data_IF_417681066376
#
_entry.id   IF_417681066376
#
_cell.length_a   1.000
_cell.length_b   1.000
_cell.length_c   1.000
_cell.angle_alpha   90.00
_cell.angle_beta   90.00
_cell.angle_gamma   90.00
#
_symmetry.space_group_name_H-M   'P 1'
#
loop_
_entity.id
_entity.type
_entity.pdbx_description
1 polymer ?
#
# COMPACT_ATOMS: atom_id res chain seq x y z
N UNK A 1 2.65 -30.32 14.59
CA UNK A 1 2.79 -29.14 13.19
C UNK A 1 2.72 -28.08 13.68
N UNK A 2 2.86 -27.25 12.35
CA UNK A 2 3.24 -25.57 12.74
C UNK A 2 1.76 -25.35 12.72
N UNK A 3 1.58 -24.63 13.64
CA UNK A 3 0.07 -23.89 14.29
C UNK A 3 -0.29 -23.09 12.96
N UNK A 4 -1.82 -23.79 12.39
CA UNK A 4 -2.63 -23.36 11.25
C UNK A 4 -2.73 -21.67 11.55
N UNK A 5 -1.83 -20.96 10.74
CA UNK A 5 -1.88 -19.79 10.58
C UNK A 5 -2.95 -19.15 9.72
N UNK A 6 -3.85 -18.36 9.54
CA UNK A 6 -4.83 -17.50 8.82
C UNK A 6 -5.00 -16.21 9.45
N UNK A 7 -4.65 -15.48 7.87
CA UNK A 7 -5.40 -14.32 7.85
C UNK A 7 -6.76 -13.69 8.00
N UNK A 8 -6.95 -12.87 8.66
CA UNK A 8 -8.59 -12.11 9.04
C UNK A 8 -8.66 -11.47 8.82
N UNK A 9 -9.89 -10.81 8.30
CA UNK A 9 -10.45 -9.49 7.69
C UNK A 9 -10.42 -8.18 8.81
N UNK A 10 -9.95 -7.36 8.27
CA UNK A 10 -10.07 -5.94 9.45
C UNK A 10 -11.25 -5.23 8.62
N UNK A 11 -11.68 -4.59 9.81
CA UNK A 11 -13.30 -3.92 9.93
C UNK A 11 -12.77 -2.38 9.21
N UNK A 12 -13.78 -1.87 8.44
CA UNK A 12 -13.47 -0.32 8.57
C UNK A 12 -14.56 0.28 7.91
N UNK A 13 -14.93 1.53 8.55
CA UNK A 13 -16.17 2.02 7.96
C UNK A 13 -16.58 2.58 7.17
N UNK A 14 -16.99 1.11 5.77
CA UNK A 14 -17.38 1.46 4.57
C UNK A 14 -18.45 2.35 4.40
N UNK A 15 -19.60 2.62 5.16
CA UNK A 15 -20.76 3.32 4.93
C UNK A 15 -20.52 5.11 5.38
N UNK A 16 -19.00 5.45 5.63
CA UNK A 16 -19.03 6.74 5.89
C UNK A 16 -18.75 7.66 5.26
N UNK A 17 -20.05 8.53 4.51
CA UNK A 17 -19.48 9.11 3.46
C UNK A 17 -18.36 10.20 3.84
N UNK A 18 -17.00 9.61 2.22
CA UNK A 18 -16.13 10.84 1.80
C UNK A 18 -16.36 11.86 0.95
N UNK A 19 -15.69 12.99 1.33
CA UNK A 19 -15.62 13.69 0.09
C UNK A 19 -14.82 13.74 -1.28
N UNK A 20 -15.53 12.75 -1.62
CA UNK A 20 -15.63 12.59 -3.41
C UNK A 20 -14.68 11.20 -3.36
N UNK A 21 -15.37 10.20 -2.68
CA UNK A 21 -15.23 9.19 -3.03
C UNK A 21 -16.70 8.47 -2.24
N UNK A 22 -16.82 8.00 -3.11
CA UNK A 22 -18.73 7.24 -2.72
C UNK A 22 -18.68 6.11 -1.95
N UNK A 23 -19.67 6.07 -1.05
CA UNK A 23 -19.99 4.63 -0.07
C UNK A 23 -19.85 3.41 -0.89
N UNK A 24 -20.42 3.37 -2.38
CA UNK A 24 -20.20 2.36 -2.96
C UNK A 24 -18.87 2.06 -3.74
N UNK A 25 -18.01 2.82 -4.22
CA UNK A 25 -16.92 2.63 -4.13
C UNK A 25 -15.94 2.06 -2.91
N UNK A 26 -16.32 2.28 -1.92
CA UNK A 26 -15.55 1.97 -0.83
C UNK A 26 -16.22 0.29 -0.71
N UNK A 27 -17.19 -0.12 -0.98
CA UNK A 27 -17.66 -0.85 -0.62
C UNK A 27 -17.42 -2.24 -1.64
N UNK A 28 -17.22 -1.89 -2.82
CA UNK A 28 -16.73 -2.30 -3.88
C UNK A 28 -14.90 -2.68 -3.79
N UNK A 29 -14.38 -1.61 -3.47
CA UNK A 29 -13.23 -1.95 -3.10
C UNK A 29 -13.22 -2.67 -1.95
N UNK A 30 -13.49 -2.85 -0.97
CA UNK A 30 -13.46 -3.59 0.06
C UNK A 30 -13.47 -4.96 0.23
N UNK A 31 -14.71 -5.17 -0.78
CA UNK A 31 -14.38 -6.68 -1.58
C UNK A 31 -13.49 -7.45 -1.94
N UNK A 32 -12.66 -6.49 -3.02
CA UNK A 32 -11.89 -6.77 -3.74
C UNK A 32 -10.28 -7.43 -2.28
N UNK A 33 -10.59 -6.23 -1.37
CA UNK A 33 -9.61 -6.55 -0.04
C UNK A 33 -9.88 -8.02 0.40
N UNK A 34 -11.09 -8.52 0.41
CA UNK A 34 -11.72 -9.61 1.20
C UNK A 34 -10.77 -10.74 -0.05
N UNK A 35 -11.21 -10.64 -1.61
CA UNK A 35 -10.62 -11.08 -2.50
C UNK A 35 -9.14 -11.65 -2.14
N UNK A 36 -8.46 -10.46 -2.23
CA UNK A 36 -6.69 -10.84 -2.05
C UNK A 36 -6.48 -11.65 -0.39
N UNK A 37 -7.35 -11.64 0.76
CA UNK A 37 -7.41 -11.78 1.93
C UNK A 37 -7.60 -13.38 1.32
N UNK A 38 -8.68 -13.72 0.99
CA UNK A 38 -9.36 -14.59 0.59
C UNK A 38 -8.19 -15.61 -0.33
N UNK A 39 -7.87 -14.93 -1.16
CA UNK A 39 -6.93 -16.09 -1.98
C UNK A 39 -5.46 -15.95 -1.66
N UNK A 40 -4.90 -15.06 -0.88
CA UNK A 40 -3.77 -15.43 0.28
C UNK A 40 -4.10 -16.80 0.73
N UNK A 41 -5.14 -16.85 1.39
CA UNK A 41 -4.92 -18.14 2.83
C UNK A 41 -5.31 -18.78 2.12
N UNK A 42 -5.90 -19.42 0.87
CA UNK A 42 -5.84 -20.04 0.02
C UNK A 42 -4.50 -21.03 -0.63
N UNK A 43 -3.67 -19.94 -0.77
CA UNK A 43 -2.32 -20.30 -1.54
C UNK A 43 -1.93 -21.33 -0.68
N UNK A 44 -1.80 -20.32 0.85
CA UNK A 44 -0.64 -20.59 2.11
C UNK A 44 -1.00 -22.49 1.95
N UNK A 45 -2.49 -22.97 2.03
CA UNK A 45 -2.76 -23.82 1.88
C UNK A 45 -2.52 -24.79 0.54
N UNK A 46 -2.19 -24.07 -0.17
CA UNK A 46 -2.22 -25.37 -1.12
C UNK A 46 -0.65 -25.59 -1.61
N UNK A 47 -0.01 -24.06 -1.06
CA UNK A 47 1.73 -24.86 -0.65
C UNK A 47 1.83 -26.01 0.07
N UNK A 48 1.29 -25.59 0.86
CA UNK A 48 1.12 -27.15 2.25
C UNK A 48 1.70 -28.94 1.24
N UNK A 49 0.71 -29.01 0.70
CA UNK A 49 1.10 -30.10 -0.47
C UNK A 49 1.60 -29.61 -2.03
N UNK A 50 1.82 -28.35 -2.37
CA UNK A 50 2.36 -28.48 -3.53
C UNK A 50 3.90 -29.20 -4.04
N UNK A 51 3.83 -29.86 -4.85
CA UNK A 51 4.95 -30.59 -5.63
C UNK A 51 5.99 -29.51 -6.07
N UNK A 52 7.61 -29.58 -5.02
CA UNK A 52 8.36 -28.91 -4.92
C UNK A 52 9.03 -29.41 -6.02
N UNK A 53 9.61 -30.88 -6.10
CA UNK A 53 10.62 -31.60 -7.46
C UNK A 53 9.97 -31.20 -8.45
N UNK A 54 9.08 -30.84 -9.03
CA UNK A 54 7.94 -29.92 -10.20
C UNK A 54 8.44 -28.19 -10.53
N UNK A 55 9.27 -27.86 -9.67
CA UNK A 55 9.11 -26.26 -9.72
C UNK A 55 10.16 -25.97 -10.70
N UNK A 56 9.63 -24.98 -11.71
CA UNK A 56 10.28 -24.56 -12.59
C UNK A 56 10.39 -23.06 -13.00
N UNK A 57 10.72 -22.71 -13.63
CA UNK A 57 11.30 -20.87 -13.49
C UNK A 57 9.92 -20.27 -14.73
N UNK A 58 9.70 -21.11 -15.72
CA UNK A 58 8.76 -20.52 -16.65
C UNK A 58 7.34 -20.91 -16.21
N UNK A 59 7.21 -22.16 -16.09
CA UNK A 59 5.99 -22.60 -15.45
C UNK A 59 5.37 -24.25 -14.67
N UNK A 60 5.08 -24.15 -13.22
CA UNK A 60 4.74 -24.82 -12.36
C UNK A 60 3.97 -24.57 -11.43
N UNK A 61 3.16 -25.40 -11.27
CA UNK A 61 1.96 -25.45 -10.42
C UNK A 61 2.63 -24.42 -8.89
N UNK A 62 3.94 -25.23 -8.27
CA UNK A 62 4.30 -24.32 -7.39
C UNK A 62 4.79 -22.71 -7.73
N UNK A 63 5.52 -22.65 -9.14
CA UNK A 63 5.95 -21.31 -8.93
C UNK A 63 5.02 -20.67 -9.69
N UNK A 64 3.60 -20.79 -9.92
CA UNK A 64 2.60 -19.60 -10.54
C UNK A 64 1.96 -19.72 -8.68
N UNK A 65 1.68 -20.57 -7.95
CA UNK A 65 1.33 -20.22 -6.27
C UNK A 65 2.48 -18.92 -5.92
N UNK A 66 3.61 -19.17 -5.93
CA UNK A 66 4.91 -18.26 -5.55
C UNK A 66 4.36 -16.96 -6.17
N UNK A 67 4.35 -16.68 -7.08
CA UNK A 67 3.33 -15.65 -8.08
C UNK A 67 2.70 -14.88 -7.32
N UNK A 68 1.57 -15.63 -7.14
CA UNK A 68 -0.09 -15.14 -7.01
C UNK A 68 0.36 -15.11 -5.33
N UNK A 69 0.93 -15.93 -4.69
CA UNK A 69 1.64 -15.13 -2.92
C UNK A 69 1.78 -13.97 -2.98
N UNK A 70 2.66 -13.23 -3.49
CA UNK A 70 3.46 -12.23 -3.36
C UNK A 70 1.83 -11.00 -3.89
N UNK A 71 1.37 -11.39 -4.86
CA UNK A 71 0.58 -10.70 -5.22
C UNK A 71 -0.60 -10.32 -4.46
N UNK A 72 -0.96 -11.52 -4.07
CA UNK A 72 -2.31 -11.62 -3.00
C UNK A 72 -1.77 -11.27 -1.43
N UNK A 73 -0.87 -11.15 -1.00
CA UNK A 73 -0.29 -10.85 0.09
C UNK A 73 0.14 -9.22 0.18
N UNK A 74 0.48 -8.74 -1.12
CA UNK A 74 0.62 -6.82 -1.43
C UNK A 74 -0.77 -6.68 -1.26
N UNK A 75 -1.04 -7.05 -2.19
CA UNK A 75 -2.85 -6.81 -2.21
C UNK A 75 -3.99 -6.59 -0.79
N UNK A 76 -3.92 -7.83 -0.12
CA UNK A 76 -4.07 -7.22 1.21
C UNK A 76 -3.11 -6.54 2.16
N UNK A 77 -2.24 -5.96 1.88
CA UNK A 77 -1.56 -5.10 3.03
C UNK A 77 -1.65 -4.18 3.13
N UNK A 78 -1.71 -3.66 1.65
CA UNK A 78 -1.62 -2.17 1.04
C UNK A 78 -2.97 -2.13 0.93
N UNK A 79 -4.30 -2.52 0.64
CA UNK A 79 -5.31 -1.86 0.98
C UNK A 79 -5.70 -1.98 2.87
N UNK A 80 -5.25 -2.90 3.38
CA UNK A 80 -5.68 -2.34 5.07
C UNK A 80 -4.61 -1.38 5.18
N UNK A 81 -3.31 -0.71 4.48
CA UNK A 81 -2.76 0.41 4.80
C UNK A 81 -4.03 1.60 4.24
N UNK A 82 -4.52 1.42 3.04
CA UNK A 82 -5.26 2.27 2.18
C UNK A 82 -6.53 2.87 2.92
N UNK A 83 -7.50 1.92 3.69
CA UNK A 83 -8.39 2.31 4.00
C UNK A 83 -8.22 3.59 5.42
N UNK A 84 -7.45 3.10 6.38
CA UNK A 84 -7.22 4.02 7.26
C UNK A 84 -6.38 5.20 6.63
N UNK A 85 -6.26 4.76 5.73
CA UNK A 85 -5.44 6.24 4.84
C UNK A 85 -6.68 7.52 4.60
N UNK A 86 -7.64 6.75 4.07
CA UNK A 86 -9.00 8.03 4.09
C UNK A 86 -9.77 7.59 5.12
N UNK A 87 -9.93 6.80 5.95
CA UNK A 87 -10.79 7.51 6.84
C UNK A 87 -10.60 8.02 8.15
N UNK A 88 -11.44 9.18 8.75
CA UNK A 88 -11.21 9.85 9.69
C UNK A 88 -9.88 10.80 9.63
N UNK A 89 -9.42 11.18 8.28
CA UNK A 89 -8.53 12.48 8.31
C UNK A 89 -9.59 13.65 7.60
N UNK A 90 -9.04 14.53 7.66
CA UNK A 90 -9.04 15.79 7.02
C UNK A 90 -8.17 16.74 5.91
N UNK A 91 -7.58 15.69 5.49
CA UNK A 91 -6.18 16.22 4.41
C UNK A 91 -5.25 17.48 4.99
N UNK A 92 -5.46 17.88 6.29
CA UNK A 92 -4.23 19.05 6.53
C UNK A 92 -2.94 17.95 7.32
N UNK A 93 -1.98 18.83 6.37
CA UNK A 93 -0.76 17.96 6.43
C UNK A 93 -0.24 18.01 8.22
N UNK A 94 0.49 17.29 8.94
CA UNK A 94 0.51 17.42 10.29
C UNK A 94 1.95 16.29 10.58
N UNK A 95 2.35 16.86 11.39
CA UNK A 95 3.04 15.73 11.83
C UNK A 95 5.12 16.25 11.51
N UNK A 96 5.71 15.07 12.48
CA UNK A 96 7.13 15.02 12.04
C UNK A 96 6.92 14.77 10.51
N UNK A 97 6.42 13.45 9.85
CA UNK A 97 6.23 13.22 8.94
C UNK A 97 6.52 14.05 7.63
N UNK A 98 5.53 15.17 7.97
CA UNK A 98 5.56 16.74 6.94
C UNK A 98 6.86 17.59 6.82
N UNK A 99 7.92 17.95 8.05
CA UNK A 99 9.45 18.05 8.42
C UNK A 99 10.12 17.11 7.46
N UNK A 100 9.95 15.71 8.01
CA UNK A 100 11.10 14.80 7.22
C UNK A 100 10.63 15.05 5.58
N UNK A 101 9.45 15.18 4.84
CA UNK A 101 8.71 15.27 3.30
C UNK A 101 9.52 16.74 2.55
N UNK A 102 9.46 17.67 4.16
CA UNK A 102 10.05 19.09 3.16
C UNK A 102 11.69 18.65 3.42
N UNK A 103 12.47 18.55 4.08
CA UNK A 103 13.65 17.86 4.18
C UNK A 103 14.00 16.89 2.96
N UNK A 104 13.29 15.99 2.58
CA UNK A 104 13.90 15.11 1.83
C UNK A 104 13.66 15.36 0.69
N UNK A 105 12.81 16.42 0.04
CA UNK A 105 12.15 16.64 -1.55
C UNK A 105 12.16 18.21 -1.58
N UNK A 106 12.77 19.28 -0.45
CA UNK A 106 12.88 20.76 -0.95
C UNK A 106 11.24 21.50 -0.37
N UNK A 107 10.15 21.00 -0.45
CA UNK A 107 9.11 21.30 -0.39
C UNK A 107 8.06 20.24 0.07
N UNK A 108 6.69 20.62 0.83
CA UNK A 108 6.06 19.56 0.77
C UNK A 108 4.70 20.00 -0.91
N UNK A 109 5.28 20.95 -1.34
CA UNK A 109 5.05 20.68 -2.75
C UNK A 109 5.14 20.53 -3.43
N UNK A 110 6.62 20.42 -3.72
CA UNK A 110 7.64 19.86 -4.64
C UNK A 110 6.97 18.33 -4.24
N UNK A 111 7.17 17.85 -3.03
CA UNK A 111 6.85 16.02 -2.76
C UNK A 111 5.84 16.22 -3.87
N UNK A 112 4.47 16.11 -3.30
CA UNK A 112 2.84 16.21 -3.44
C UNK A 112 2.71 16.37 -5.08
N UNK A 113 3.77 17.08 -5.98
CA UNK A 113 3.81 17.05 -7.47
C UNK A 113 3.94 15.77 -7.69
N UNK A 114 5.46 15.28 -6.84
CA UNK A 114 5.77 14.24 -7.70
C UNK A 114 4.96 13.41 -7.50
N UNK A 115 5.06 13.00 -6.15
CA UNK A 115 3.74 11.89 -5.81
C UNK A 115 2.63 11.73 -6.78
N UNK A 116 2.24 12.88 -6.77
CA UNK A 116 0.97 13.04 -8.45
C UNK A 116 1.71 12.14 -9.19
N UNK A 117 2.87 12.85 -9.90
CA UNK A 117 3.51 12.31 -11.16
C UNK A 117 3.14 10.95 -11.02
N UNK A 118 3.72 10.40 -10.39
CA UNK A 118 4.34 8.82 -9.65
C UNK A 118 2.45 8.18 -9.66
N UNK A 119 1.99 9.13 -9.00
CA UNK A 119 0.42 8.44 -9.21
C UNK A 119 -0.18 8.46 -10.78
N UNK A 120 0.15 9.56 -11.59
CA UNK A 120 -0.31 9.38 -12.59
C UNK A 120 0.34 8.45 -13.67
N UNK A 121 1.77 7.87 -13.49
CA UNK A 121 2.39 6.83 -13.95
C UNK A 121 2.02 5.35 -13.91
N UNK A 122 1.83 5.54 -12.72
CA UNK A 122 1.59 3.67 -12.49
C UNK A 122 0.31 3.47 -12.66
N UNK A 123 -0.05 1.95 -12.95
CA UNK A 123 -0.92 1.26 -13.18
C UNK A 123 -1.51 0.46 -11.73
N UNK A 124 -0.57 0.79 -10.76
CA UNK A 124 -1.47 -0.18 -9.07
C UNK A 124 -1.31 1.26 -8.39
N UNK A 125 0.34 1.13 -7.71
CA UNK A 125 0.14 2.31 -6.55
C UNK A 125 0.91 3.12 -6.43
N UNK A 126 0.43 4.72 -6.21
CA UNK A 126 1.79 5.47 -5.59
C UNK A 126 1.98 5.33 -4.20
N UNK A 127 3.30 4.75 -3.41
CA UNK A 127 3.79 4.33 -2.08
C UNK A 127 4.53 5.59 -2.05
N UNK A 128 4.68 6.39 -1.03
CA UNK A 128 5.83 6.87 -0.01
C UNK A 128 6.46 5.97 0.86
N UNK A 129 7.57 6.00 0.37
CA UNK A 129 7.93 4.64 1.72
C UNK A 129 9.18 5.27 2.23
N UNK A 130 9.97 5.19 3.79
CA UNK A 130 10.93 4.91 4.47
C UNK A 130 11.82 4.38 3.86
N UNK A 131 13.39 4.64 3.10
CA UNK A 131 14.18 3.89 3.27
C UNK A 131 14.98 3.61 4.49
N UNK A 132 15.35 1.85 4.72
CA UNK A 132 15.79 2.03 6.53
C UNK A 132 17.42 2.00 6.17
N UNK A 133 17.89 2.18 5.44
CA UNK A 133 19.40 2.17 5.03
C UNK A 133 19.60 3.61 5.02
N UNK A 134 18.94 4.33 4.54
CA UNK A 134 19.25 5.97 4.61
C UNK A 134 18.67 7.04 5.36
N UNK A 135 17.75 6.39 5.84
CA UNK A 135 16.81 7.15 6.34
C UNK A 135 15.72 8.14 5.61
N UNK A 136 15.92 8.39 4.31
CA UNK A 136 15.32 8.55 3.51
C UNK A 136 13.94 8.67 2.96
N UNK A 137 13.10 9.38 2.65
CA UNK A 137 11.75 9.04 1.85
C UNK A 137 11.79 9.24 0.62
N UNK A 138 11.07 8.32 -0.03
CA UNK A 138 11.47 8.34 -1.51
C UNK A 138 9.39 7.89 -1.95
N UNK A 139 9.25 8.18 -3.46
CA UNK A 139 7.83 8.33 -3.94
C UNK A 139 8.40 6.90 -4.94
N UNK A 140 7.62 5.68 -4.54
CA UNK A 140 7.86 4.67 -5.70
C UNK A 140 6.38 4.05 -6.07
N UNK A 141 6.69 3.71 -7.65
CA UNK A 141 6.17 4.00 -8.58
C UNK A 141 5.82 1.87 -8.28
N UNK A 142 4.12 1.49 -8.05
CA UNK A 142 4.16 0.23 -7.97
C UNK A 142 3.62 0.15 -8.97
N UNK A 143 3.28 -1.24 -9.65
CA UNK A 143 2.82 -1.00 -11.21
C UNK A 143 1.90 -2.21 -10.95
N UNK A 144 1.81 -3.22 -10.27
CA UNK A 144 0.93 -4.29 -9.62
C UNK A 144 1.33 -4.35 -8.37
N UNK A 145 0.45 -5.22 -7.71
CA UNK A 145 0.56 -5.40 -6.53
C UNK A 145 1.60 -5.69 -5.65
N UNK A 146 3.11 -6.83 -6.63
CA UNK A 146 3.74 -6.92 -5.72
C UNK A 146 5.42 -6.67 -7.43
N UNK A 147 4.98 -5.60 -7.96
CA UNK A 147 6.16 -4.89 -9.08
C UNK A 147 6.22 -3.58 -8.50
N UNK A 148 7.19 -3.17 -8.29
CA UNK A 148 7.79 -1.73 -8.06
C UNK A 148 8.01 -1.56 -6.04
N UNK A 149 8.01 -2.84 -5.40
CA UNK A 149 8.24 -2.38 -4.71
C UNK A 149 9.88 -2.57 -4.04
N UNK A 150 10.26 -1.52 -2.93
CA UNK A 150 12.11 -1.78 -3.43
C UNK A 150 12.22 -2.51 -1.33
N UNK A 151 13.30 -3.21 -1.43
CA UNK A 151 13.51 -3.99 -0.41
C UNK A 151 14.25 -3.19 0.68
N UNK A 152 13.95 -3.32 1.61
CA UNK A 152 14.67 -2.29 2.87
C UNK A 152 13.48 -0.99 3.05
N UNK A 153 12.56 -1.09 2.30
CA UNK A 153 11.45 0.16 2.88
C UNK A 153 10.08 -0.50 3.61
N UNK A 154 9.71 0.56 4.45
CA UNK A 154 8.71 0.72 5.08
C UNK A 154 8.20 1.63 4.48
N UNK A 155 6.54 1.29 3.80
CA UNK A 155 5.68 2.08 3.45
C UNK A 155 4.93 2.66 4.18
N UNK A 156 4.47 4.18 4.15
CA UNK A 156 4.17 5.11 5.08
C UNK A 156 2.52 5.63 4.55
N UNK A 157 2.73 5.84 3.39
CA UNK A 157 1.68 6.38 2.72
C UNK A 157 1.31 5.60 1.54
N UNK A 158 0.25 5.26 1.26
CA UNK A 158 -0.08 4.62 -0.26
C UNK A 158 -1.17 5.64 -1.19
N UNK A 159 -1.58 5.65 -2.02
CA UNK A 159 -2.39 5.53 -3.13
C UNK A 159 -3.04 4.72 -4.00
N UNK A 160 -4.02 3.67 -4.13
CA UNK A 160 -4.34 3.11 -4.99
C UNK A 160 -4.79 3.90 -6.58
N UNK A 161 -4.17 3.61 -7.28
CA UNK A 161 -4.71 3.84 -8.45
C UNK A 161 -4.94 2.81 -9.72
N UNK A 162 -5.24 2.05 -9.05
CA UNK A 162 -6.01 0.90 -10.16
C UNK A 162 -7.30 1.26 -10.59
N UNK A 163 -7.52 0.99 -11.41
CA UNK A 163 -9.27 1.60 -12.11
C UNK A 163 -10.18 1.26 -10.76
N UNK A 164 -10.67 -0.09 -10.05
CA UNK A 164 -11.38 -0.27 -9.41
C UNK A 164 -11.37 0.75 -8.18
N UNK A 165 -10.24 1.49 -7.90
CA UNK A 165 -10.17 2.53 -6.76
C UNK A 165 -11.24 3.57 -7.15
N UNK A 166 -11.28 3.85 -8.49
CA UNK A 166 -11.75 5.61 -8.59
C UNK A 166 -12.55 5.42 -9.81
N UNK A 167 -12.87 4.53 -10.69
CA UNK A 167 -13.91 4.42 -11.66
C UNK A 167 -15.30 4.44 -11.77
N UNK A 168 -15.81 3.99 -10.70
CA UNK A 168 -17.13 4.20 -9.99
C UNK A 168 -17.53 5.52 -10.04
N UNK A 169 -16.68 6.45 -9.20
CA UNK A 169 -16.89 7.71 -9.44
C UNK A 169 -16.59 9.09 -10.38
N UNK A 170 -15.37 8.39 -10.68
CA UNK A 170 -14.17 9.49 -11.93
C UNK A 170 -14.54 9.43 -12.97
N UNK A 171 -14.94 7.68 -13.00
CA UNK A 171 -14.51 7.28 -14.97
C UNK A 171 -13.13 7.47 -15.07
N UNK A 172 -12.52 8.22 -16.41
CA UNK A 172 -11.34 7.86 -16.48
C UNK A 172 -10.48 9.37 -15.96
N UNK A 173 -11.04 9.86 -15.36
CA UNK A 173 -10.65 11.41 -14.71
C UNK A 173 -9.90 10.76 -13.74
N UNK A 174 -8.64 9.70 -13.20
CA UNK A 174 -7.97 9.93 -12.52
C UNK A 174 -7.09 10.72 -11.78
N UNK A 175 -6.99 12.28 -12.44
CA UNK A 175 -6.58 13.21 -11.91
C UNK A 175 -7.54 13.82 -11.07
N UNK A 176 -8.77 14.03 -10.81
CA UNK A 176 -9.74 14.64 -10.10
C UNK A 176 -9.92 13.30 -8.73
N UNK A 177 -9.42 12.42 -9.05
CA UNK A 177 -9.82 11.24 -7.88
C UNK A 177 -8.33 11.71 -7.25
N UNK A 178 -7.11 11.80 -7.93
CA UNK A 178 -5.77 11.63 -7.04
C UNK A 178 -6.25 13.65 -5.77
N UNK A 179 -6.98 14.15 -6.64
CA UNK A 179 -7.15 15.87 -6.17
C UNK A 179 -8.03 15.08 -4.78
N UNK A 180 -8.99 14.52 -4.87
CA UNK A 180 -9.55 14.11 -3.75
C UNK A 180 -9.63 13.35 -2.89
N UNK A 181 -8.14 12.31 -3.24
CA UNK A 181 -7.87 11.81 -2.00
C UNK A 181 -6.82 12.32 -0.97
N UNK A 182 -6.30 13.18 -1.29
CA UNK A 182 -5.69 14.39 -0.84
C UNK A 182 -6.17 15.08 0.05
N UNK A 183 -7.44 15.46 -0.13
CA UNK A 183 -8.71 15.86 1.00
C UNK A 183 -9.19 15.10 2.27
N UNK A 184 -8.34 13.73 2.11
CA UNK A 184 -8.91 12.19 2.74
C UNK A 184 -7.92 11.87 3.56
N UNK A 185 -6.88 12.74 3.60
CA UNK A 185 -5.40 11.90 3.74
C UNK A 185 -5.52 12.13 5.46
N UNK A 186 -5.52 10.91 6.14
CA UNK A 186 -5.32 11.09 7.29
C UNK A 186 -3.80 10.89 8.09
N UNK A 187 -3.53 12.54 8.03
CA UNK A 187 -2.02 12.33 8.60
C UNK A 187 -1.89 11.91 9.71
N UNK A 188 -2.56 11.73 11.02
CA UNK A 188 -2.04 11.45 12.09
C UNK A 188 -2.02 9.47 11.91
N UNK A 189 -2.35 8.81 11.40
CA UNK A 189 -2.35 7.61 10.49
C UNK A 189 -0.60 7.42 10.10
N UNK A 190 -0.63 8.50 9.23
CA UNK A 190 0.79 8.36 7.87
C UNK A 190 1.59 8.79 8.93
N UNK A 191 1.47 9.70 10.18
CA UNK A 191 2.78 10.23 11.32
C UNK A 191 3.02 9.14 12.45
N UNK A 192 1.53 8.08 12.68
CA UNK A 192 1.72 6.83 12.98
C UNK A 192 2.91 5.76 12.23
N UNK A 193 3.03 5.18 10.94
CA UNK A 193 3.27 5.02 10.26
C UNK A 193 4.97 5.66 10.09
N UNK A 194 5.03 6.93 10.14
CA UNK A 194 6.17 7.60 9.80
C UNK A 194 7.26 6.78 11.26
N UNK A 195 6.40 7.44 12.66
CA UNK A 195 7.32 7.45 13.60
C UNK A 195 7.58 5.86 14.01
N UNK A 196 7.05 4.51 13.61
CA UNK A 196 7.18 3.39 13.53
C UNK A 196 8.46 3.40 12.45
N UNK A 197 8.29 3.47 11.37
CA UNK A 197 9.16 3.36 10.19
C UNK A 197 10.83 4.26 10.71
N UNK A 198 11.09 5.08 11.22
CA UNK A 198 11.73 6.05 11.98
C UNK A 198 12.57 5.35 12.66
N UNK A 199 11.41 4.23 13.52
CA UNK A 199 12.36 3.66 15.03
C UNK A 199 13.06 2.36 14.52
N UNK A 200 12.36 1.66 13.19
CA UNK A 200 13.12 0.56 12.26
C UNK A 200 14.32 0.80 12.01
N UNK A 201 14.43 2.11 11.24
CA UNK A 201 15.57 2.73 10.67
C UNK A 201 16.75 2.90 11.66
N UNK A 202 15.84 3.62 12.78
CA UNK A 202 17.42 3.59 13.77
C UNK A 202 17.86 2.16 14.62
N UNK A 203 16.93 1.30 14.78
CA UNK A 203 17.45 -0.09 14.79
C UNK A 203 18.44 -0.47 13.43
N UNK A 204 17.75 -0.43 12.90
CA UNK A 204 18.56 -0.90 11.17
C UNK A 204 19.93 -0.92 11.39
N UNK A 205 20.34 0.47 11.57
CA UNK A 205 21.52 1.59 11.90
C UNK A 205 22.36 0.96 13.09
N UNK A 206 21.40 0.61 14.17
CA UNK A 206 22.42 0.45 15.73
C UNK A 206 22.73 -1.28 14.96
N UNK A 207 22.07 -1.85 14.12
CA UNK A 207 22.70 -3.54 13.81
C UNK A 207 23.42 -3.55 12.78
N UNK A 208 23.72 -2.36 12.25
CA UNK A 208 25.09 -2.38 11.43
C UNK A 208 25.20 -2.71 10.07
N UNK A 209 23.27 -2.82 9.64
CA UNK A 209 22.70 -3.14 8.57
C UNK A 209 22.84 -1.98 7.72
N UNK A 210 23.04 -0.80 7.93
CA UNK A 210 22.43 0.46 7.09
C UNK A 210 24.01 0.73 6.38
#
# INVERSE_FOLDING_TARGET
MPKEYKFTLKTFPLETQLQGISVKTNQEHYKLYQGYLNKWNEIIEKLKTADRSKAAATYSEYSELKRQETFNANGKNLHEMWFPTIFGGDGVPKGEVVKKIEEDFGSFDSWKEDFIATAMSARGWAVLALDLSSGKLFNFLVDLQNIGHVANTIPILCLDVFEHAYFIDYGTNRRAYIDAFFKLVNWDYVEKRYQFAKKVSELYKEYGLA
#
